data_IF_700442823770
#
_entry.id   IF_700442823770
#
_cell.length_a   1.000
_cell.length_b   1.000
_cell.length_c   1.000
_cell.angle_alpha   90.00
_cell.angle_beta   90.00
_cell.angle_gamma   90.00
#
_symmetry.space_group_name_H-M   'P 1'
#
loop_
_entity.id
_entity.type
_entity.pdbx_description
1 polymer ?
#
# COMPACT_ATOMS: atom_id res chain seq x y z
N UNK A 1 10.76 -14.06 -24.55
CA UNK A 1 10.20 -13.18 -23.63
C UNK A 1 8.68 -12.35 -24.05
N UNK A 2 7.39 -13.13 -23.87
CA UNK A 2 6.19 -12.68 -24.75
C UNK A 2 6.32 -10.98 -24.34
N UNK A 3 5.83 -10.34 -25.16
CA UNK A 3 5.35 -9.05 -25.33
C UNK A 3 4.01 -9.14 -24.77
N UNK A 4 3.64 -8.56 -23.66
CA UNK A 4 2.36 -8.33 -23.06
C UNK A 4 1.43 -7.64 -23.69
N UNK A 5 0.22 -8.20 -24.37
CA UNK A 5 0.32 -7.04 -25.64
C UNK A 5 -0.83 -5.91 -25.20
N UNK A 6 -0.48 -4.60 -26.22
CA UNK A 6 -1.07 -3.70 -26.69
C UNK A 6 -2.50 -3.94 -27.07
N UNK A 7 -3.02 -3.27 -25.96
CA UNK A 7 -4.55 -3.77 -26.29
C UNK A 7 -5.60 -2.20 -26.55
N UNK A 8 -4.82 -1.44 -26.46
CA UNK A 8 -4.94 -0.16 -25.92
C UNK A 8 -4.75 1.23 -26.78
N UNK A 9 -4.28 1.47 -27.58
CA UNK A 9 -3.81 2.46 -27.88
C UNK A 9 -4.93 3.80 -27.80
N UNK A 10 -4.28 4.80 -27.15
CA UNK A 10 -4.65 6.06 -26.37
C UNK A 10 -5.93 5.86 -25.32
N UNK A 11 -5.83 4.12 -24.91
CA UNK A 11 -6.49 3.88 -23.71
C UNK A 11 -5.51 4.12 -22.57
N UNK A 12 -5.65 4.69 -21.46
CA UNK A 12 -4.58 4.61 -20.34
C UNK A 12 -4.55 3.61 -19.35
N UNK A 13 -3.73 3.03 -18.31
CA UNK A 13 -3.84 2.08 -17.77
C UNK A 13 -4.29 2.46 -16.60
N UNK A 14 -5.42 1.72 -15.67
CA UNK A 14 -5.51 2.33 -14.27
C UNK A 14 -4.56 1.63 -13.66
N UNK A 15 -4.08 3.05 -12.92
CA UNK A 15 -3.07 3.34 -12.13
C UNK A 15 -3.68 4.11 -10.78
N UNK A 16 -3.13 3.27 -9.46
CA UNK A 16 -3.03 3.93 -8.00
C UNK A 16 -2.47 5.06 -7.97
N UNK A 17 -2.57 5.53 -6.80
CA UNK A 17 -1.76 6.82 -6.49
C UNK A 17 -0.24 6.79 -6.40
N UNK A 18 0.48 5.33 -6.26
CA UNK A 18 1.71 5.18 -5.70
C UNK A 18 2.66 4.19 -7.47
N UNK A 19 1.79 4.49 -8.70
CA UNK A 19 2.18 4.09 -9.78
C UNK A 19 1.98 2.63 -10.02
N UNK A 20 0.74 1.95 -9.52
CA UNK A 20 0.60 0.34 -9.62
C UNK A 20 -0.35 0.12 -10.34
N UNK A 21 0.13 -0.96 -11.64
CA UNK A 21 -1.13 -0.72 -12.51
C UNK A 21 -2.31 -1.84 -11.17
N UNK A 22 -3.68 -0.66 -11.06
CA UNK A 22 -4.84 -1.87 -10.53
C UNK A 22 -5.63 -2.45 -11.42
N UNK A 23 -6.11 -4.00 -11.79
CA UNK A 23 -6.77 -4.72 -12.09
C UNK A 23 -8.06 -4.50 -11.94
N UNK A 24 -8.79 -4.27 -12.88
CA UNK A 24 -10.45 -4.09 -12.79
C UNK A 24 -11.29 -5.16 -12.06
N UNK A 25 -10.82 -5.83 -11.64
CA UNK A 25 -11.00 -6.87 -11.02
C UNK A 25 -11.35 -6.25 -9.17
N UNK A 26 -10.28 -5.93 -9.15
CA UNK A 26 -9.91 -5.19 -7.74
C UNK A 26 -11.34 -4.66 -6.81
N UNK A 27 -11.50 -5.43 -5.46
CA UNK A 27 -12.69 -5.27 -4.65
C UNK A 27 -12.25 -4.43 -3.73
N UNK A 28 -10.99 -3.76 -3.52
CA UNK A 28 -10.59 -3.48 -2.18
C UNK A 28 -9.41 -2.32 -2.40
N UNK A 29 -9.78 -1.15 -1.91
CA UNK A 29 -8.64 -0.02 -2.30
C UNK A 29 -8.69 0.34 -0.81
N UNK A 30 -7.56 1.74 -0.58
CA UNK A 30 -7.34 2.93 0.48
C UNK A 30 -7.25 3.69 -0.04
N UNK A 31 -7.82 4.73 0.81
CA UNK A 31 -7.92 5.97 0.76
C UNK A 31 -6.04 6.54 1.76
N UNK A 32 -5.75 7.96 1.78
CA UNK A 32 -4.13 8.28 2.30
C UNK A 32 -4.20 7.93 3.90
N UNK A 33 -5.47 7.63 4.36
CA UNK A 33 -5.31 7.51 5.62
C UNK A 33 -5.17 6.08 6.14
N UNK A 34 -5.36 4.90 4.81
CA UNK A 34 -5.37 3.63 5.24
C UNK A 34 -6.79 2.86 5.34
N UNK A 35 -7.74 4.08 4.92
CA UNK A 35 -9.11 3.61 5.35
C UNK A 35 -9.32 2.77 4.33
N UNK A 36 -10.63 1.57 4.28
CA UNK A 36 -10.60 0.65 3.40
C UNK A 36 -11.92 1.02 2.36
N UNK A 37 -11.51 0.73 1.28
CA UNK A 37 -12.87 0.92 0.38
C UNK A 37 -13.04 0.39 -0.47
N UNK A 38 -14.70 -0.36 -0.23
CA UNK A 38 -15.05 -1.71 -0.81
C UNK A 38 -15.37 -1.33 -2.81
N UNK A 39 -14.47 -1.81 -3.24
CA UNK A 39 -14.69 -1.31 -5.02
C UNK A 39 -15.81 -1.98 -5.12
N UNK A 40 -17.00 -1.60 -5.60
CA UNK A 40 -18.46 -1.83 -6.88
C UNK A 40 -17.75 -1.88 -8.38
N UNK A 41 -17.15 -0.81 -8.79
CA UNK A 41 -16.08 -0.62 -10.36
C UNK A 41 -15.44 0.34 -10.39
N UNK A 42 -14.68 -0.25 -11.21
CA UNK A 42 -13.45 0.22 -12.03
C UNK A 42 -13.82 0.48 -12.99
N UNK A 43 -13.92 2.01 -13.61
CA UNK A 43 -14.31 2.78 -14.83
C UNK A 43 -13.66 3.90 -15.77
N UNK A 44 -13.13 3.68 -16.69
CA UNK A 44 -12.54 4.80 -17.53
C UNK A 44 -13.88 5.66 -18.41
N UNK A 45 -13.59 6.89 -17.68
CA UNK A 45 -15.29 7.85 -18.41
C UNK A 45 -14.59 9.08 -18.79
N UNK A 46 -14.48 9.89 -19.99
CA UNK A 46 -14.79 10.86 -20.32
C UNK A 46 -14.77 12.06 -19.06
N UNK A 47 -13.86 12.89 -18.57
CA UNK A 47 -14.41 13.82 -17.51
C UNK A 47 -13.76 15.41 -18.34
N UNK A 48 -15.18 15.90 -18.09
CA UNK A 48 -14.75 17.34 -19.06
C UNK A 48 -14.27 18.16 -17.91
N UNK A 49 -14.08 17.76 -16.62
CA UNK A 49 -13.39 18.62 -15.51
C UNK A 49 -12.06 18.42 -15.19
N UNK A 50 -11.25 17.20 -15.83
CA UNK A 50 -10.33 17.12 -15.94
C UNK A 50 -9.66 17.30 -17.46
N UNK A 51 -10.61 17.38 -18.58
CA UNK A 51 -10.42 18.00 -20.07
C UNK A 51 -10.01 16.05 -20.91
N UNK A 52 -10.38 15.20 -20.25
CA UNK A 52 -9.87 13.76 -20.65
C UNK A 52 -10.54 12.28 -20.12
N UNK A 53 -9.83 11.30 -20.47
CA UNK A 53 -10.11 9.90 -19.61
C UNK A 53 -9.57 9.54 -18.72
N UNK A 54 -10.43 9.66 -17.49
CA UNK A 54 -10.27 9.25 -16.15
C UNK A 54 -10.00 7.90 -15.78
N UNK A 55 -9.83 7.07 -14.66
CA UNK A 55 -10.32 6.01 -14.05
C UNK A 55 -10.76 6.45 -12.33
N UNK A 56 -12.35 6.28 -12.72
CA UNK A 56 -13.08 6.22 -11.61
C UNK A 56 -13.10 4.79 -10.88
N UNK A 57 -13.43 5.12 -9.68
CA UNK A 57 -13.86 3.95 -9.00
C UNK A 57 -15.42 4.56 -8.05
N UNK A 58 -16.38 3.68 -8.11
CA UNK A 58 -18.05 3.56 -7.55
C UNK A 58 -17.03 2.62 -6.51
N UNK A 59 -17.55 3.48 -4.81
CA UNK A 59 -17.64 2.50 -3.93
C UNK A 59 -19.24 1.74 -4.20
N UNK A 60 -19.09 0.65 -3.50
CA UNK A 60 -20.69 -0.03 -3.15
C UNK A 60 -21.74 0.41 -2.98
N UNK A 61 -21.60 1.52 -1.44
CA UNK A 61 -22.56 2.11 -1.06
C UNK A 61 -22.16 3.44 -0.85
N UNK A 62 -21.01 3.89 -1.36
CA UNK A 62 -20.26 5.33 -1.48
C UNK A 62 -20.25 6.11 -2.23
N UNK A 63 -19.40 7.31 -2.52
CA UNK A 63 -19.10 7.90 -3.75
C UNK A 63 -18.27 7.47 -4.44
N UNK A 64 -18.53 8.29 -5.53
CA UNK A 64 -17.13 8.00 -7.11
C UNK A 64 -16.05 8.84 -6.89
N UNK A 65 -15.16 8.45 -6.45
CA UNK A 65 -13.42 8.71 -6.37
C UNK A 65 -12.59 8.46 -7.80
N UNK A 66 -12.00 8.96 -7.39
CA UNK A 66 -10.58 9.10 -8.77
C UNK A 66 -9.96 7.99 -8.00
N UNK A 67 -9.18 7.14 -9.23
CA UNK A 67 -8.61 5.71 -8.47
C UNK A 67 -7.29 6.16 -8.57
N UNK A 68 -6.51 7.26 -9.31
CA UNK A 68 -5.11 8.34 -8.87
C UNK A 68 -5.32 8.93 -7.41
N UNK A 69 -6.57 8.69 -6.29
CA UNK A 69 -6.34 9.48 -5.45
C UNK A 69 -6.39 8.23 -4.14
N UNK A 70 -6.37 6.80 -4.88
CA UNK A 70 -6.30 5.98 -3.56
C UNK A 70 -5.17 5.03 -4.05
N UNK A 71 -4.92 4.34 -3.12
CA UNK A 71 -3.91 3.17 -3.16
C UNK A 71 -4.24 1.81 -3.03
N UNK A 72 -3.44 0.72 -4.00
CA UNK A 72 -3.99 -0.71 -4.03
C UNK A 72 -3.82 -1.21 -2.33
N UNK A 73 -2.47 -0.89 -2.05
CA UNK A 73 -1.81 -1.40 -0.84
C UNK A 73 -2.31 -0.13 0.33
N UNK A 74 -2.25 -1.10 1.18
CA UNK A 74 -2.68 -0.53 2.13
C UNK A 74 -1.29 1.11 2.74
N UNK A 75 -1.66 2.25 2.82
CA UNK A 75 -0.64 2.71 3.23
C UNK A 75 -0.17 2.92 4.29
N UNK A 76 1.24 3.19 4.66
CA UNK A 76 1.28 3.10 6.08
C UNK A 76 1.12 4.42 6.79
N UNK A 77 0.75 4.42 8.42
CA UNK A 77 0.71 5.55 9.09
C UNK A 77 1.67 6.24 10.06
N UNK A 78 2.07 7.38 10.34
CA UNK A 78 2.95 7.69 11.76
C UNK A 78 2.94 6.98 12.64
N UNK A 79 1.39 6.82 12.86
CA UNK A 79 0.71 5.67 14.26
C UNK A 79 0.99 4.96 14.08
N UNK A 80 0.95 4.18 12.97
CA UNK A 80 1.17 2.56 13.25
C UNK A 80 3.20 2.44 12.85
N UNK A 81 3.65 3.44 12.60
CA UNK A 81 4.91 3.20 12.70
C UNK A 81 5.08 3.29 14.24
N UNK A 82 4.65 4.35 15.06
CA UNK A 82 5.02 4.71 16.23
C UNK A 82 4.69 3.56 17.14
N UNK A 83 3.59 2.68 16.79
CA UNK A 83 2.99 2.09 17.76
C UNK A 83 3.85 0.61 17.79
N UNK A 84 4.91 0.32 16.40
CA UNK A 84 5.68 -0.62 16.48
C UNK A 84 6.77 -0.87 17.15
N UNK A 85 7.18 0.59 16.48
CA UNK A 85 8.68 0.91 17.59
C UNK A 85 8.21 1.04 19.32
N UNK A 86 6.92 1.53 19.44
CA UNK A 86 6.88 1.39 21.21
C UNK A 86 6.35 0.02 21.40
N UNK A 87 6.08 -0.83 20.47
CA UNK A 87 5.94 -2.40 20.98
C UNK A 87 7.44 -2.82 21.50
N UNK A 88 8.45 -2.53 19.87
CA UNK A 88 9.40 -3.28 20.51
C UNK A 88 10.69 -2.52 21.74
N UNK A 89 10.03 -1.26 21.59
CA UNK A 89 10.52 -0.30 23.01
C UNK A 89 10.46 -0.77 24.29
N UNK A 90 8.95 -1.13 23.95
CA UNK A 90 9.06 -2.04 25.84
C UNK A 90 8.75 -3.48 25.84
N UNK A 91 9.49 -4.28 24.86
CA UNK A 91 9.35 -5.74 25.19
C UNK A 91 11.35 -6.09 25.02
N UNK A 92 11.88 -4.70 24.60
CA UNK A 92 13.04 -4.86 24.77
C UNK A 92 14.43 -6.07 23.53
N UNK A 93 13.18 -5.98 22.79
CA UNK A 93 13.08 -7.47 21.71
C UNK A 93 12.58 -6.86 20.58
N UNK A 94 13.12 -6.82 19.20
CA UNK A 94 12.86 -6.52 18.09
C UNK A 94 11.74 -7.51 17.23
N UNK A 95 11.80 -8.38 18.14
CA UNK A 95 10.07 -9.89 17.37
C UNK A 95 9.46 -8.78 17.70
N UNK A 96 8.84 -8.13 18.52
CA UNK A 96 7.67 -6.94 19.00
C UNK A 96 7.18 -6.26 17.67
N UNK A 97 8.67 -5.63 17.18
CA UNK A 97 8.05 -4.82 15.64
C UNK A 97 7.23 -5.51 14.73
N UNK A 98 7.92 -6.44 14.51
CA UNK A 98 7.38 -7.64 13.29
C UNK A 98 6.05 -8.27 13.97
N UNK A 99 5.42 -7.72 14.61
CA UNK A 99 4.00 -8.20 15.53
C UNK A 99 4.49 -9.18 16.08
N UNK A 100 5.24 -10.18 16.29
CA UNK A 100 5.71 -11.43 16.76
C UNK A 100 6.15 -10.90 18.53
N UNK A 101 5.25 -11.78 19.26
CA UNK A 101 5.04 -12.00 21.00
C UNK A 101 6.39 -12.91 21.02
N UNK A 102 6.48 -13.39 22.24
CA UNK A 102 7.55 -13.85 22.75
C UNK A 102 7.85 -15.40 22.42
N UNK A 103 7.18 -16.03 22.26
CA UNK A 103 6.86 -17.43 21.65
C UNK A 103 6.79 -17.10 20.15
N UNK A 104 7.80 -16.22 19.52
CA UNK A 104 8.17 -16.41 17.79
C UNK A 104 8.78 -17.60 17.46
N UNK A 105 8.07 -18.16 15.97
CA UNK A 105 9.10 -18.89 15.53
C UNK A 105 9.75 -18.13 14.25
N UNK A 106 10.99 -18.07 14.22
CA UNK A 106 11.83 -17.05 13.33
C UNK A 106 11.91 -17.74 12.59
N UNK A 107 11.33 -19.09 11.60
CA UNK A 107 11.42 -19.16 10.46
C UNK A 107 10.30 -18.47 9.51
N UNK A 108 9.67 -18.11 10.38
CA UNK A 108 8.66 -17.26 9.79
C UNK A 108 8.28 -15.60 9.40
N UNK A 109 9.57 -15.07 10.21
CA UNK A 109 9.80 -13.87 10.55
C UNK A 109 10.04 -12.96 9.39
N UNK A 110 9.94 -12.12 9.14
CA UNK A 110 10.18 -11.18 7.98
C UNK A 110 11.21 -10.50 8.10
N UNK A 111 12.52 -10.54 9.14
CA UNK A 111 13.73 -10.51 9.45
C UNK A 111 14.28 -11.72 9.45
N UNK A 112 13.21 -13.01 9.00
CA UNK A 112 14.65 -14.16 9.54
C UNK A 112 15.35 -14.41 8.50
N UNK A 113 15.87 -14.13 6.83
CA UNK A 113 16.87 -14.06 6.06
C UNK A 113 18.11 -13.17 6.52
N UNK A 114 17.79 -12.10 7.14
CA UNK A 114 19.14 -11.17 7.23
C UNK A 114 20.23 -11.45 8.06
N UNK A 115 21.34 -11.70 7.80
CA UNK A 115 22.28 -11.80 8.57
C UNK A 115 22.77 -11.57 9.68
N UNK A 116 22.05 -10.04 9.78
CA UNK A 116 21.87 -8.88 10.77
C UNK A 116 21.45 -9.26 12.16
N UNK A 117 21.34 -7.97 13.46
CA UNK A 117 20.76 -8.22 13.86
C UNK A 117 19.29 -7.46 13.77
N UNK A 118 18.13 -8.24 14.27
CA UNK A 118 16.76 -7.86 14.08
C UNK A 118 16.36 -6.45 14.25
N UNK A 119 17.22 -5.74 15.58
CA UNK A 119 17.21 -4.46 15.51
C UNK A 119 17.68 -3.76 14.65
N UNK A 120 18.36 -3.81 13.51
CA UNK A 120 19.10 -3.38 12.37
C UNK A 120 18.25 -3.62 10.91
N UNK A 121 17.40 -4.14 11.23
CA UNK A 121 16.59 -4.86 10.46
C UNK A 121 15.47 -3.96 10.19
N UNK A 122 14.56 -4.07 11.92
CA UNK A 122 13.48 -3.13 12.28
C UNK A 122 13.58 -1.66 12.11
N UNK A 123 14.87 -1.24 12.35
CA UNK A 123 15.37 0.28 11.83
C UNK A 123 15.37 0.75 10.33
N UNK A 124 15.79 -0.49 9.43
CA UNK A 124 15.48 -0.17 7.91
C UNK A 124 14.27 -0.14 7.48
N UNK A 125 13.57 -1.01 8.03
CA UNK A 125 12.43 -0.96 7.69
C UNK A 125 11.48 0.43 7.98
N UNK A 126 11.62 0.70 9.63
CA UNK A 126 11.23 2.07 9.88
C UNK A 126 11.66 3.21 8.54
N UNK A 127 12.83 3.69 8.71
CA UNK A 127 13.23 4.09 7.45
C UNK A 127 12.56 4.00 6.38
N UNK A 128 12.41 3.12 5.90
CA UNK A 128 11.46 2.99 4.54
C UNK A 128 10.38 3.43 4.47
N UNK A 129 10.00 2.88 5.78
CA UNK A 129 8.13 3.28 6.23
C UNK A 129 8.14 4.73 6.01
N UNK A 130 8.64 5.57 6.88
CA UNK A 130 9.32 6.79 7.21
C UNK A 130 9.26 7.84 6.04
N UNK A 131 10.27 6.98 4.85
CA UNK A 131 10.41 7.91 3.60
C UNK A 131 8.98 7.26 2.97
N UNK A 132 8.19 6.36 2.62
CA UNK A 132 7.15 5.96 1.94
C UNK A 132 5.74 7.25 2.48
N UNK A 133 5.92 7.49 3.81
CA UNK A 133 5.18 8.03 4.59
C UNK A 133 5.49 9.60 4.17
N UNK A 134 6.67 10.02 4.06
CA UNK A 134 6.97 11.00 3.55
C UNK A 134 6.88 12.13 2.07
N UNK A 135 6.51 10.72 1.65
CA UNK A 135 6.70 10.75 -0.47
C UNK A 135 7.97 10.55 -0.69
N UNK A 136 8.75 10.27 -0.12
CA UNK A 136 10.48 10.65 -0.38
C UNK A 136 10.91 9.25 -0.82
N UNK A 137 9.94 8.31 -1.07
CA UNK A 137 10.61 7.01 -1.36
C UNK A 137 11.46 6.67 -2.66
#
# INVERSE_FOLDING_TARGET
MEEKGNWYEGVPAPVDKDGNVVPLATRKLYDGTGHEIEVGEIALVDSKLSGGLVWRVREVDGPILTLSLLHLERPDTWERVEADLMAMARADCACYYFGAGADLNCDECPAESCSESCFVEAARDVLRRCKAIAGVA
#
